data_IF_271985640020
#
_entry.id   IF_271985640020
#
_cell.length_a   1.000
_cell.length_b   1.000
_cell.length_c   1.000
_cell.angle_alpha   90.00
_cell.angle_beta   90.00
_cell.angle_gamma   90.00
#
_symmetry.space_group_name_H-M   'P 1'
#
loop_
_entity.id
_entity.type
_entity.pdbx_description
1 polymer ?
#
# COMPACT_ATOMS: atom_id res chain seq x y z
N UNK A 1 12.73 -12.44 -10.50
CA UNK A 1 11.78 -11.76 -9.61
C UNK A 1 10.98 -12.64 -8.44
N UNK A 2 10.06 -13.15 -9.19
CA UNK A 2 9.07 -13.83 -8.04
C UNK A 2 10.02 -15.51 -7.22
N UNK A 3 10.91 -15.60 -8.14
CA UNK A 3 11.82 -17.19 -7.68
C UNK A 3 12.71 -16.73 -6.56
N UNK A 4 13.48 -15.56 -6.50
CA UNK A 4 14.10 -14.73 -5.61
C UNK A 4 12.95 -14.14 -4.31
N UNK A 5 11.80 -14.46 -4.15
CA UNK A 5 10.70 -14.44 -3.14
C UNK A 5 10.10 -15.61 -2.87
N UNK A 6 10.73 -16.35 -3.18
CA UNK A 6 10.16 -17.69 -2.64
C UNK A 6 8.95 -18.12 -3.22
N UNK A 7 8.90 -17.87 -4.39
CA UNK A 7 7.52 -18.55 -5.22
C UNK A 7 8.02 -19.63 -6.19
N UNK A 8 7.32 -20.62 -5.93
CA UNK A 8 7.41 -22.09 -6.50
C UNK A 8 6.84 -22.02 -7.87
N UNK A 9 5.86 -21.33 -8.65
CA UNK A 9 5.32 -21.28 -9.22
C UNK A 9 5.13 -20.10 -10.25
N UNK A 10 5.94 -19.49 -9.90
CA UNK A 10 6.51 -17.75 -9.89
C UNK A 10 6.54 -17.88 -12.04
N UNK A 11 6.70 -18.50 -12.71
CA UNK A 11 6.49 -19.01 -14.20
C UNK A 11 5.09 -18.86 -14.29
N UNK A 12 4.10 -19.36 -14.06
CA UNK A 12 2.74 -19.50 -14.50
C UNK A 12 2.10 -18.03 -14.01
N UNK A 13 2.64 -17.55 -12.60
CA UNK A 13 2.43 -16.39 -12.19
C UNK A 13 2.90 -15.17 -13.28
N UNK A 14 3.55 -15.45 -13.48
CA UNK A 14 4.58 -14.31 -14.13
C UNK A 14 3.86 -14.18 -15.61
N UNK A 15 3.59 -15.08 -16.08
CA UNK A 15 2.28 -15.39 -17.54
C UNK A 15 1.09 -14.67 -17.64
N UNK A 16 0.42 -14.61 -16.46
CA UNK A 16 -0.45 -13.95 -16.04
C UNK A 16 -0.69 -12.47 -15.12
N UNK A 17 0.62 -11.95 -14.54
CA UNK A 17 0.45 -10.54 -14.08
C UNK A 17 1.17 -9.76 -14.93
N UNK A 18 2.08 -9.98 -15.93
CA UNK A 18 2.14 -9.18 -16.85
C UNK A 18 1.08 -8.85 -18.07
N UNK A 19 0.25 -9.58 -18.09
CA UNK A 19 -0.81 -9.78 -19.49
C UNK A 19 -1.96 -8.95 -18.59
N UNK A 20 -1.97 -8.81 -17.02
CA UNK A 20 -2.70 -8.00 -16.25
C UNK A 20 -2.17 -6.71 -16.40
N UNK A 21 -1.11 -6.74 -16.19
CA UNK A 21 -1.22 -4.47 -16.27
C UNK A 21 -1.03 -4.46 -17.73
N UNK A 22 -0.79 -4.90 -18.35
CA UNK A 22 -0.89 -4.85 -20.26
C UNK A 22 -2.71 -4.40 -20.23
N UNK A 23 -3.54 -5.15 -19.72
CA UNK A 23 -5.11 -5.08 -19.75
C UNK A 23 -5.41 -3.97 -18.94
N UNK A 24 -4.80 -3.69 -17.83
CA UNK A 24 -5.20 -2.19 -16.94
C UNK A 24 -4.81 -1.05 -17.54
N UNK A 25 -3.76 -0.71 -18.42
CA UNK A 25 -2.96 -0.11 -18.95
C UNK A 25 -3.49 0.68 -20.52
N UNK A 26 -4.71 -0.63 -20.82
CA UNK A 26 -5.30 -0.38 -21.73
C UNK A 26 -7.29 0.00 -21.41
N UNK A 27 -7.50 -0.91 -20.72
CA UNK A 27 -8.84 -1.06 -20.37
C UNK A 27 -9.84 0.00 -18.96
N UNK A 28 -8.45 0.96 -18.24
CA UNK A 28 -8.72 1.64 -17.02
C UNK A 28 -8.79 2.75 -17.88
N UNK A 29 -9.49 3.71 -17.07
CA UNK A 29 -9.68 5.22 -17.29
C UNK A 29 -7.84 5.94 -17.69
N UNK A 30 -7.76 6.98 -18.99
CA UNK A 30 -6.95 7.51 -18.99
C UNK A 30 -6.50 8.43 -17.56
N UNK A 31 -6.14 8.30 -16.64
CA UNK A 31 -5.17 9.15 -15.52
C UNK A 31 -3.95 9.04 -15.85
N UNK A 32 -3.81 11.05 -15.52
CA UNK A 32 -2.21 11.40 -15.39
C UNK A 32 -1.52 11.09 -14.20
N UNK A 33 -2.38 10.41 -13.11
CA UNK A 33 -1.17 9.68 -12.20
C UNK A 33 -1.55 7.96 -11.70
N UNK A 34 -1.62 7.25 -12.89
CA UNK A 34 -1.85 6.28 -13.49
C UNK A 34 -0.40 5.79 -13.72
N UNK A 35 0.13 4.74 -13.65
CA UNK A 35 0.92 4.20 -13.75
C UNK A 35 1.56 2.56 -13.66
N UNK A 36 0.92 1.46 -14.79
CA UNK A 36 1.63 0.32 -14.97
C UNK A 36 2.72 -0.04 -15.69
N UNK A 37 3.95 1.00 -15.71
CA UNK A 37 5.12 0.21 -16.21
C UNK A 37 6.06 -0.86 -15.52
N UNK A 38 6.92 -0.91 -15.84
CA UNK A 38 8.04 -1.76 -15.04
C UNK A 38 8.45 -1.76 -13.74
N UNK A 39 7.98 -0.11 -13.69
CA UNK A 39 8.39 0.35 -12.24
C UNK A 39 7.34 -0.27 -11.04
N UNK A 40 5.80 -0.14 -11.09
CA UNK A 40 5.05 -0.31 -11.13
C UNK A 40 5.15 -2.12 -10.44
N UNK A 41 5.25 -2.97 -11.70
CA UNK A 41 5.18 -4.04 -11.80
C UNK A 41 6.47 -4.62 -10.74
N UNK A 42 7.50 -4.55 -10.91
CA UNK A 42 8.41 -4.71 -9.81
C UNK A 42 7.80 -4.29 -8.37
N UNK A 43 7.35 -3.32 -8.14
CA UNK A 43 6.97 -2.55 -7.07
C UNK A 43 5.87 -4.09 -5.90
N UNK A 44 4.55 -4.51 -7.01
CA UNK A 44 4.03 -5.79 -6.68
C UNK A 44 4.84 -6.92 -6.67
N UNK A 45 5.49 -7.07 -7.04
CA UNK A 45 6.75 -8.32 -7.03
C UNK A 45 7.27 -8.50 -5.26
N UNK A 46 7.67 -7.05 -5.36
CA UNK A 46 8.16 -6.87 -4.34
C UNK A 46 7.62 -6.94 -2.68
N UNK A 47 6.13 -6.28 -3.24
CA UNK A 47 5.16 -6.32 -2.28
C UNK A 47 4.56 -7.75 -2.25
N UNK A 48 4.51 -8.57 -2.84
CA UNK A 48 4.24 -10.09 -2.76
C UNK A 48 5.35 -10.47 -1.96
N UNK A 49 6.45 -10.73 -2.02
CA UNK A 49 7.18 -11.27 -0.96
C UNK A 49 7.12 -10.78 0.50
N UNK A 50 6.83 -9.43 0.48
CA UNK A 50 6.66 -9.02 1.85
C UNK A 50 5.71 -10.17 2.65
N UNK A 51 4.58 -9.78 1.74
CA UNK A 51 3.20 -10.23 2.15
C UNK A 51 3.52 -11.76 2.31
N UNK A 52 4.09 -12.49 1.68
CA UNK A 52 4.75 -13.80 1.38
C UNK A 52 5.22 -14.57 3.38
N UNK A 53 5.98 -13.28 3.39
CA UNK A 53 6.72 -13.57 4.75
C UNK A 53 5.95 -13.63 5.96
N UNK A 54 5.65 -12.62 6.04
CA UNK A 54 4.66 -12.03 7.09
C UNK A 54 3.43 -13.15 7.03
N UNK A 55 2.93 -13.70 6.04
CA UNK A 55 2.22 -15.13 5.74
C UNK A 55 2.55 -16.43 6.87
N UNK A 56 4.51 -16.56 6.39
CA UNK A 56 4.81 -17.41 6.99
C UNK A 56 5.28 -16.98 8.47
N UNK A 57 5.43 -16.28 8.79
CA UNK A 57 5.70 -15.84 10.21
C UNK A 57 4.40 -15.83 11.20
N UNK A 58 2.95 -15.24 10.39
CA UNK A 58 1.79 -15.64 11.49
C UNK A 58 1.61 -17.11 11.50
N UNK A 59 1.82 -18.14 10.97
CA UNK A 59 1.40 -19.69 10.53
C UNK A 59 2.46 -20.12 11.52
N UNK A 60 4.24 -19.85 11.21
CA UNK A 60 4.71 -19.77 12.47
C UNK A 60 4.65 -19.44 13.92
N UNK A 61 4.00 -18.82 14.39
CA UNK A 61 3.43 -18.29 15.49
C UNK A 61 2.15 -18.88 16.12
N UNK A 62 1.02 -18.91 15.26
CA UNK A 62 0.48 -20.00 15.48
C UNK A 62 0.77 -21.55 15.90
N UNK A 63 1.63 -22.31 14.85
CA UNK A 63 2.01 -23.67 15.42
C UNK A 63 2.70 -24.00 16.38
N UNK A 64 3.26 -22.53 16.74
CA UNK A 64 4.34 -22.64 18.36
C UNK A 64 3.58 -22.38 19.07
N UNK A 65 2.51 -21.71 18.68
CA UNK A 65 1.43 -21.38 20.13
C UNK A 65 0.67 -23.27 20.40
N UNK A 66 0.26 -24.36 19.35
CA UNK A 66 -0.34 -24.95 19.02
C UNK A 66 0.56 -26.11 19.60
N UNK A 67 1.95 -26.13 19.99
CA UNK A 67 2.97 -26.69 20.32
C UNK A 67 3.28 -28.17 19.31
N UNK A 68 3.01 -27.60 17.92
CA UNK A 68 2.97 -28.34 16.70
C UNK A 68 4.79 -28.17 16.01
N UNK A 69 5.16 -28.96 15.00
CA UNK A 69 6.61 -28.95 14.77
C UNK A 69 6.37 -27.85 13.95
N UNK A 70 7.71 -27.03 13.85
CA UNK A 70 7.81 -25.51 13.02
C UNK A 70 8.63 -26.22 11.51
N UNK A 71 8.04 -26.63 10.54
CA UNK A 71 8.72 -26.65 9.49
C UNK A 71 8.40 -25.59 8.20
N UNK A 72 9.41 -24.50 8.35
CA UNK A 72 9.09 -23.58 7.61
C UNK A 72 9.28 -23.41 5.89
N UNK A 73 9.66 -25.05 5.72
CA UNK A 73 9.54 -25.28 3.74
C UNK A 73 8.38 -25.54 3.39
N UNK A 74 7.86 -26.36 4.59
CA UNK A 74 6.39 -27.18 4.41
C UNK A 74 5.06 -25.98 4.81
N UNK A 75 5.44 -24.99 5.85
CA UNK A 75 4.81 -23.60 5.24
C UNK A 75 4.24 -22.79 4.01
N UNK A 76 5.85 -22.99 3.68
CA UNK A 76 6.26 -22.31 2.72
C UNK A 76 5.52 -22.74 1.23
N UNK A 77 5.39 -24.29 1.51
CA UNK A 77 4.61 -25.05 0.25
C UNK A 77 3.08 -25.14 0.23
N UNK A 78 3.01 -24.88 1.58
CA UNK A 78 0.95 -25.02 1.85
C UNK A 78 0.65 -23.74 1.73
N UNK A 79 1.18 -22.47 1.36
CA UNK A 79 0.42 -21.29 0.84
C UNK A 79 -0.13 -21.51 -0.24
N UNK A 80 -1.10 -20.52 -0.54
CA UNK A 80 -2.05 -20.05 -1.98
C UNK A 80 -1.00 -18.91 -2.57
N UNK A 81 -0.12 -19.01 -3.26
CA UNK A 81 0.69 -18.23 -3.96
C UNK A 81 -0.16 -17.10 -4.53
N UNK A 82 -0.83 -17.83 -5.53
CA UNK A 82 -1.95 -16.93 -6.00
C UNK A 82 -2.36 -15.85 -5.55
N UNK A 83 -3.07 -16.18 -4.08
CA UNK A 83 -3.77 -14.96 -3.28
C UNK A 83 -2.63 -13.92 -2.80
N UNK A 84 -1.54 -14.41 -2.31
CA UNK A 84 -0.94 -13.53 -1.74
C UNK A 84 -0.48 -12.70 -3.06
N UNK A 85 -0.68 -13.06 -4.65
CA UNK A 85 0.16 -12.28 -5.31
C UNK A 85 -1.26 -11.31 -5.66
N UNK A 86 -2.54 -11.51 -5.57
CA UNK A 86 -3.41 -10.49 -5.96
C UNK A 86 -3.93 -9.58 -4.73
N UNK A 87 -3.31 -9.78 -3.41
CA UNK A 87 -3.49 -9.20 -2.37
C UNK A 87 -2.72 -8.01 -2.50
N UNK A 88 -1.21 -8.11 -3.08
CA UNK A 88 -0.05 -7.51 -3.50
C UNK A 88 -0.75 -6.58 -4.70
N UNK A 89 -1.35 -7.16 -5.69
CA UNK A 89 -1.78 -6.31 -6.58
C UNK A 89 -3.15 -5.26 -6.16
N UNK A 90 -3.75 -6.00 -5.52
CA UNK A 90 -4.75 -4.86 -4.51
C UNK A 90 -4.13 -3.65 -3.82
N UNK A 91 -2.97 -3.98 -2.73
CA UNK A 91 -2.73 -2.72 -1.78
C UNK A 91 -2.35 -2.06 -2.67
N UNK A 92 -1.48 -2.10 -3.63
CA UNK A 92 -0.38 -1.50 -4.50
C UNK A 92 -1.30 -0.80 -5.92
N UNK A 93 -2.20 -0.96 -6.39
CA UNK A 93 -3.13 -0.48 -6.86
C UNK A 93 -4.30 0.51 -6.65
N UNK A 94 -4.95 -0.34 -5.67
CA UNK A 94 -6.35 0.17 -5.30
C UNK A 94 -6.27 1.49 -5.11
N UNK A 95 -5.35 1.78 -3.95
CA UNK A 95 -5.32 3.15 -3.29
C UNK A 95 -4.39 4.56 -4.51
N UNK A 96 -4.80 3.98 -5.95
CA UNK A 96 -4.13 4.50 -7.49
C UNK A 96 -5.74 4.73 -7.87
N UNK A 97 -6.38 3.92 -7.92
CA UNK A 97 -7.56 3.89 -8.64
C UNK A 97 -8.18 4.85 -8.17
N UNK A 98 -9.12 5.51 -9.35
CA UNK A 98 -10.36 6.11 -9.41
C UNK A 98 -11.67 5.39 -8.99
N UNK A 99 -12.38 6.26 -8.43
CA UNK A 99 -13.59 5.05 -7.95
C UNK A 99 -14.31 4.23 -8.97
N UNK A 100 -14.62 4.71 -10.11
CA UNK A 100 -14.98 3.79 -11.39
C UNK A 100 -14.41 3.03 -12.06
N UNK A 101 -12.95 3.30 -11.70
CA UNK A 101 -12.03 1.97 -12.13
C UNK A 101 -12.22 0.83 -11.44
N UNK A 102 -12.14 1.08 -9.85
CA UNK A 102 -12.45 0.01 -9.17
C UNK A 102 -13.01 -1.28 -9.55
N UNK A 103 -14.50 -1.15 -9.95
CA UNK A 103 -14.86 -2.05 -10.58
C UNK A 103 -14.08 -3.13 -11.50
N UNK A 104 -13.60 -2.10 -12.70
CA UNK A 104 -13.53 -2.66 -13.97
C UNK A 104 -11.79 -3.50 -13.33
N UNK A 105 -11.25 -2.83 -12.50
CA UNK A 105 -10.21 -3.53 -12.03
C UNK A 105 -10.22 -5.19 -11.11
N UNK A 106 -11.50 -5.42 -10.48
CA UNK A 106 -12.08 -6.45 -10.11
C UNK A 106 -12.49 -7.44 -11.32
N UNK A 107 -13.41 -6.79 -11.81
CA UNK A 107 -13.55 -7.50 -13.18
C UNK A 107 -11.94 -8.36 -14.09
N UNK A 108 -11.57 -7.64 -14.35
CA UNK A 108 -10.00 -7.98 -14.81
C UNK A 108 -9.33 -9.06 -14.41
N UNK A 109 -9.20 -8.57 -12.87
CA UNK A 109 -9.11 -10.18 -11.55
C UNK A 109 -9.58 -11.53 -11.56
N UNK A 110 -10.72 -10.94 -11.67
CA UNK A 110 -11.54 -12.37 -12.12
C UNK A 110 -11.44 -13.27 -13.09
N UNK A 111 -11.11 -12.81 -14.17
CA UNK A 111 -10.55 -13.06 -15.62
C UNK A 111 -9.39 -14.10 -15.60
N UNK A 112 -8.37 -12.74 -15.24
CA UNK A 112 -7.15 -13.85 -15.17
C UNK A 112 -6.45 -14.41 -13.73
N UNK A 113 -7.79 -14.44 -12.85
CA UNK A 113 -7.49 -15.60 -11.63
C UNK A 113 -8.92 -15.55 -11.10
N UNK A 114 -9.04 -16.67 -11.65
CA UNK A 114 -10.65 -17.13 -11.50
C UNK A 114 -10.78 -17.67 -10.49
N UNK A 115 -11.81 -17.92 -9.13
CA UNK A 115 -12.46 -18.38 -7.72
C UNK A 115 -11.18 -17.86 -6.99
N UNK A 116 -10.80 -16.70 -6.96
CA UNK A 116 -9.72 -16.08 -5.76
C UNK A 116 -10.46 -14.88 -4.81
N UNK A 117 -10.84 -15.42 -3.81
CA UNK A 117 -11.06 -14.62 -3.17
C UNK A 117 -9.98 -13.42 -2.18
N UNK A 118 -9.55 -12.45 -1.97
CA UNK A 118 -8.63 -11.90 -1.33
C UNK A 118 -8.80 -11.54 0.06
N UNK A 119 -7.88 -11.73 0.83
CA UNK A 119 -8.46 -10.97 2.39
C UNK A 119 -7.87 -9.70 2.53
N UNK A 120 -8.46 -8.89 2.71
CA UNK A 120 -8.03 -7.61 3.63
C UNK A 120 -7.95 -7.62 4.89
N UNK A 121 -6.68 -6.83 5.10
CA UNK A 121 -5.96 -7.04 6.37
C UNK A 121 -6.41 -5.71 7.21
N UNK A 122 -7.48 -6.29 8.07
CA UNK A 122 -7.99 -5.45 9.41
C UNK A 122 -7.43 -5.45 10.08
N UNK A 123 -6.50 -3.85 9.85
CA UNK A 123 -5.42 -3.40 10.88
C UNK A 123 -5.87 -2.36 11.80
N UNK A 124 -6.90 -3.49 12.59
CA UNK A 124 -8.54 -2.83 13.96
C UNK A 124 -6.95 -2.33 15.19
N UNK A 125 -5.88 -2.77 15.38
CA UNK A 125 -5.60 -2.05 16.39
C UNK A 125 -5.24 -0.01 16.15
N UNK A 126 -4.63 -0.09 14.36
CA UNK A 126 -4.08 0.99 14.08
C UNK A 126 -5.51 1.74 13.64
N UNK A 127 -6.67 1.10 13.58
CA UNK A 127 -7.77 1.65 13.22
C UNK A 127 -8.79 2.25 14.47
N UNK A 128 -8.29 1.70 16.07
CA UNK A 128 -8.50 1.96 16.96
C UNK A 128 -8.05 3.41 17.41
N UNK A 129 -6.64 2.99 17.36
CA UNK A 129 -5.60 4.55 17.29
C UNK A 129 -6.18 5.81 16.45
N UNK A 130 -6.90 5.40 15.20
CA UNK A 130 -6.97 6.38 14.20
C UNK A 130 -8.60 6.97 15.15
N UNK A 131 -9.62 5.93 15.17
CA UNK A 131 -11.05 6.35 16.00
C UNK A 131 -10.57 7.33 17.36
N UNK A 132 -9.62 7.09 18.02
CA UNK A 132 -9.31 8.18 19.12
C UNK A 132 -8.84 8.93 18.58
N UNK A 133 -7.79 9.55 17.88
CA UNK A 133 -7.38 10.82 17.10
C UNK A 133 -8.32 11.50 16.23
N UNK A 134 -9.97 10.80 15.86
CA UNK A 134 -10.52 11.29 15.07
C UNK A 134 -11.01 12.12 15.96
N UNK A 135 -11.56 11.39 17.54
CA UNK A 135 -12.11 12.13 18.45
C UNK A 135 -11.72 13.43 19.05
N UNK A 136 -10.52 13.66 18.76
CA UNK A 136 -9.66 14.72 19.87
C UNK A 136 -9.70 15.86 18.52
N UNK A 137 -9.61 15.63 17.35
CA UNK A 137 -9.31 16.69 16.46
C UNK A 137 -10.38 16.77 15.38
N UNK A 138 -11.35 16.47 16.15
CA UNK A 138 -12.78 16.60 16.15
C UNK A 138 -13.59 16.37 14.53
N UNK A 139 -13.68 15.34 13.78
CA UNK A 139 -13.26 14.88 12.91
C UNK A 139 -13.99 13.09 12.86
N UNK A 140 -15.02 12.80 11.48
CA UNK A 140 -15.76 11.99 11.66
C UNK A 140 -15.28 10.90 11.44
N UNK A 141 -15.30 9.92 12.48
CA UNK A 141 -14.90 8.68 12.14
C UNK A 141 -16.20 7.52 11.75
N UNK A 142 -15.90 7.14 10.71
CA UNK A 142 -17.31 5.79 10.67
C UNK A 142 -16.54 4.57 10.28
N UNK A 143 -17.69 3.82 10.58
CA UNK A 143 -17.06 2.17 10.81
C UNK A 143 -17.97 1.36 8.96
N UNK A 144 -17.83 0.88 8.33
CA UNK A 144 -17.97 0.06 7.17
C UNK A 144 -19.67 0.36 7.06
N UNK A 145 -19.68 1.37 6.11
CA UNK A 145 -20.97 1.65 5.20
C UNK A 145 -21.61 2.93 5.90
N UNK A 146 -20.48 3.57 7.05
CA UNK A 146 -21.03 4.87 7.65
C UNK A 146 -20.43 6.10 7.07
N UNK A 147 -20.93 7.14 7.29
CA UNK A 147 -20.16 8.40 6.77
C UNK A 147 -18.91 8.75 7.23
N UNK A 148 -17.85 8.51 6.74
CA UNK A 148 -16.32 8.79 6.97
C UNK A 148 -15.88 7.71 6.64
N UNK A 149 -16.35 6.17 6.81
CA UNK A 149 -15.53 5.39 6.40
C UNK A 149 -14.37 5.19 4.73
N UNK A 150 -14.85 5.49 4.33
CA UNK A 150 -14.22 5.78 3.24
C UNK A 150 -13.03 6.67 3.31
N UNK A 151 -12.86 7.65 4.07
CA UNK A 151 -12.17 8.52 4.62
C UNK A 151 -10.98 7.51 5.30
N UNK A 152 -11.68 6.99 6.69
CA UNK A 152 -10.88 6.28 7.38
C UNK A 152 -10.07 5.08 6.55
N UNK A 153 -10.59 4.18 5.19
CA UNK A 153 -10.21 3.54 4.59
C UNK A 153 -8.89 3.94 3.66
N UNK A 154 -8.95 5.16 3.63
CA UNK A 154 -7.80 5.73 2.24
C UNK A 154 -6.58 6.23 3.76
N UNK A 155 -6.81 6.65 4.80
CA UNK A 155 -5.53 6.77 5.69
C UNK A 155 -5.30 5.37 5.95
N UNK A 156 -5.75 4.23 6.36
CA UNK A 156 -5.14 2.87 6.06
C UNK A 156 -4.69 2.83 4.90
N UNK A 157 -5.07 2.85 3.69
CA UNK A 157 -4.17 2.51 2.82
C UNK A 157 -3.38 3.61 2.31
N UNK A 158 -3.13 4.98 2.88
CA UNK A 158 -2.17 5.94 2.82
C UNK A 158 -0.87 4.98 3.56
N UNK A 159 -1.02 4.24 4.90
CA UNK A 159 0.16 3.01 5.96
C UNK A 159 0.34 2.37 5.05
N UNK A 160 -0.73 1.62 4.72
CA UNK A 160 0.09 0.49 3.64
C UNK A 160 0.83 0.94 2.69
N UNK A 161 0.58 1.74 1.60
CA UNK A 161 1.21 2.46 1.14
C UNK A 161 3.24 3.29 1.60
N UNK A 162 3.04 3.53 2.39
CA UNK A 162 4.26 3.95 3.26
C UNK A 162 5.56 3.12 4.17
N UNK A 163 4.48 1.78 3.95
CA UNK A 163 5.33 0.66 4.29
C UNK A 163 6.01 0.05 2.71
N UNK A 164 5.33 -0.03 2.23
CA UNK A 164 6.08 -0.75 0.96
C UNK A 164 7.18 0.37 0.14
N UNK A 165 6.67 1.86 0.32
CA UNK A 165 7.21 2.63 -1.19
C UNK A 165 7.98 3.70 0.48
N UNK A 166 8.58 4.01 -0.25
CA UNK A 166 9.91 5.65 0.57
C UNK A 166 9.12 6.89 0.50
N UNK A 167 8.76 7.21 -1.04
CA UNK A 167 7.95 8.18 -1.77
C UNK A 167 6.55 7.83 -1.98
N UNK A 168 5.43 8.86 -1.53
CA UNK A 168 4.17 8.76 -1.81
C UNK A 168 3.73 10.25 -2.22
N UNK A 169 3.04 9.83 -2.59
CA UNK A 169 1.92 11.25 -3.61
C UNK A 169 0.35 10.68 -3.12
N UNK A 170 -0.17 12.04 -2.46
CA UNK A 170 -1.74 11.96 -1.99
C UNK A 170 -2.47 13.05 -3.59
N UNK A 171 -3.14 12.63 -4.54
CA UNK A 171 -3.44 13.17 -5.43
C UNK A 171 -5.23 13.28 -5.40
N UNK A 172 -5.41 14.59 -5.54
CA UNK A 172 -7.38 14.94 -5.33
C UNK A 172 -7.63 16.44 -5.32
N UNK A 173 -8.98 16.20 -5.59
CA UNK A 173 -9.02 18.45 -5.44
C UNK A 173 -8.87 18.79 -4.19
N UNK A 174 -8.94 20.04 -4.23
CA UNK A 174 -9.09 20.70 -3.24
C UNK A 174 -10.02 20.55 -1.96
N UNK A 175 -10.02 20.26 -0.75
CA UNK A 175 -10.95 20.14 0.33
C UNK A 175 -10.94 18.45 0.58
N UNK A 176 -10.03 17.69 -0.16
CA UNK A 176 -10.35 16.17 -0.15
C UNK A 176 -10.32 15.66 0.76
N UNK A 177 -9.87 16.19 2.05
CA UNK A 177 -8.95 15.57 3.07
C UNK A 177 -7.77 14.85 3.06
N UNK A 178 -6.86 15.16 2.33
CA UNK A 178 -5.60 14.99 2.47
C UNK A 178 -4.67 15.26 3.43
N UNK A 179 -4.60 16.46 3.59
CA UNK A 179 -3.41 17.33 4.42
C UNK A 179 -4.09 16.33 5.95
N UNK A 180 -5.11 16.58 6.49
CA UNK A 180 -5.80 15.81 7.33
C UNK A 180 -5.62 14.27 7.50
N UNK A 181 -5.71 13.44 6.69
CA UNK A 181 -5.18 11.94 6.70
C UNK A 181 -3.80 11.73 6.95
N UNK A 182 -2.99 12.40 6.78
CA UNK A 182 -1.45 11.92 6.44
C UNK A 182 -1.55 12.72 7.92
N UNK A 183 -2.07 13.61 8.66
CA UNK A 183 -1.92 14.36 10.08
C UNK A 183 -2.47 13.24 11.04
N UNK A 184 -3.22 12.67 11.00
CA UNK A 184 -4.27 11.56 11.85
C UNK A 184 -3.46 10.49 11.82
N UNK A 185 -2.96 9.87 10.30
CA UNK A 185 -2.06 8.54 10.12
C UNK A 185 -0.80 8.76 11.19
N UNK A 186 -0.03 10.35 11.22
CA UNK A 186 1.02 10.58 11.51
C UNK A 186 0.89 10.26 13.40
N UNK A 187 -0.26 11.08 14.22
CA UNK A 187 -0.47 10.78 15.68
C UNK A 187 -0.87 9.90 15.87
N UNK A 188 -1.57 9.04 15.44
CA UNK A 188 -2.09 7.68 15.16
C UNK A 188 -1.20 6.31 15.44
N UNK A 189 0.17 6.41 14.39
CA UNK A 189 1.61 5.24 14.51
C UNK A 189 2.04 6.23 15.70
N UNK A 190 2.11 7.36 16.20
CA UNK A 190 2.74 7.71 17.24
C UNK A 190 2.80 7.55 18.90
N UNK A 191 0.98 7.06 18.84
CA UNK A 191 0.35 6.52 20.46
C UNK A 191 0.39 5.32 20.25
N UNK A 192 0.49 4.42 18.60
CA UNK A 192 0.48 2.99 18.46
C UNK A 192 1.78 2.47 19.11
N UNK A 193 3.26 2.95 18.18
CA UNK A 193 4.03 2.89 18.35
C UNK A 193 5.27 3.34 19.55
N UNK A 194 4.92 4.63 19.97
CA UNK A 194 5.59 5.44 21.17
C UNK A 194 6.80 5.52 21.22
N UNK A 195 6.69 6.32 18.81
CA UNK A 195 7.66 7.03 18.37
C UNK A 195 7.57 8.08 17.82
N UNK A 196 7.95 9.30 18.15
CA UNK A 196 7.66 10.81 18.06
C UNK A 196 7.54 11.33 16.20
N UNK A 197 6.05 11.39 15.92
CA UNK A 197 5.92 11.43 14.40
C UNK A 197 6.04 13.08 13.98
N UNK A 198 7.31 13.42 13.49
CA UNK A 198 7.91 14.83 13.07
C UNK A 198 7.73 14.93 11.76
N UNK A 199 7.11 15.94 11.39
CA UNK A 199 6.53 16.11 9.90
C UNK A 199 7.14 17.94 9.28
N UNK A 200 7.27 17.89 8.61
CA UNK A 200 8.50 19.23 7.49
C UNK A 200 7.32 19.21 6.45
N UNK A 201 6.96 20.42 6.45
CA UNK A 201 5.77 20.72 5.41
C UNK A 201 6.68 22.24 4.42
N UNK A 202 6.91 21.82 3.08
CA UNK A 202 7.37 22.85 2.64
C UNK A 202 6.52 22.92 1.58
N UNK A 203 6.54 24.09 0.63
CA UNK A 203 5.46 24.73 -0.19
C UNK A 203 6.85 24.85 -1.59
N UNK A 204 7.39 23.71 -2.45
CA UNK A 204 8.54 24.17 -3.29
C UNK A 204 8.31 25.08 -4.39
N UNK A 205 7.07 25.60 -4.36
CA UNK A 205 6.71 26.62 -5.63
C UNK A 205 6.41 28.35 -4.41
N UNK A 206 7.15 28.05 -3.38
CA UNK A 206 6.94 29.56 -2.41
C UNK A 206 8.41 30.03 -2.65
N UNK A 207 9.32 29.43 -2.80
CA UNK A 207 10.65 29.25 -2.95
C UNK A 207 11.63 29.18 -4.10
N UNK A 208 12.64 30.14 -4.39
CA UNK A 208 13.81 29.42 -5.71
C UNK A 208 14.31 27.83 -5.11
N UNK A 209 14.95 27.17 -6.68
CA UNK A 209 15.04 26.26 -6.77
C UNK A 209 16.44 26.14 -5.94
N UNK A 210 17.55 27.68 -6.15
CA UNK A 210 18.88 27.28 -5.59
C UNK A 210 18.16 27.29 -3.90
N UNK A 211 17.15 28.08 -3.62
CA UNK A 211 16.74 28.44 -1.48
C UNK A 211 16.02 26.81 -1.44
N UNK A 212 15.92 26.17 -2.06
CA UNK A 212 15.49 24.54 -1.68
C UNK A 212 16.14 24.43 -1.69
N UNK A 213 17.53 23.49 -2.58
CA UNK A 213 18.13 22.73 -2.63
C UNK A 213 19.42 23.10 -2.48
N UNK A 214 19.88 24.03 -2.52
CA UNK A 214 21.36 25.11 -2.47
C UNK A 214 21.71 25.31 -3.60
N UNK A 215 22.95 26.51 -3.95
CA UNK A 215 23.43 26.33 -5.19
C UNK A 215 24.77 26.65 -4.70
N UNK A 216 25.89 26.40 -5.48
CA UNK A 216 27.37 26.52 -5.45
C UNK A 216 27.41 27.71 -5.93
N UNK A 217 28.39 29.07 -4.67
CA UNK A 217 28.50 30.20 -5.39
C UNK A 217 29.83 29.98 -5.90
N UNK A 218 29.78 30.80 -7.64
CA UNK A 218 30.96 30.30 -8.64
C UNK A 218 31.72 31.04 -8.58
N UNK A 219 31.99 31.86 -7.47
CA UNK A 219 32.94 32.71 -7.37
C UNK A 219 34.11 32.13 -5.83
N UNK A 220 33.47 31.50 -4.92
CA UNK A 220 34.05 31.30 -3.89
C UNK A 220 33.95 30.00 -3.47
N UNK A 221 33.02 29.17 -4.39
CA UNK A 221 33.09 27.64 -4.33
C UNK A 221 32.20 27.24 -2.91
N UNK A 222 31.68 28.13 -2.78
CA UNK A 222 30.74 27.91 -1.60
C UNK A 222 29.49 27.10 -1.50
N UNK A 223 29.15 26.14 -0.46
CA UNK A 223 27.59 25.63 -0.82
C UNK A 223 26.56 26.51 0.05
#
# INVERSE_FOLDING_TARGET
>A
MLYSQGFRTAEKLASKVVPLFKLCSEQLSSQSHYEFGLRALKYVLVSAGFVKRDRIQEVKRIKRENGEEVNEAAIAESLPEQEILIQSIMETMLPKLVAEDIPLLHSLLSDVFPNICFRQEKMESLRKEIKEVCKEMFLVYGEDGETGSAWVDKVIQLYQVSLINHGLMMVGPSGSGKSMAWKVLLKALERLEGIEGVSYIIDPKAVTKEQLYGTLDPNTREW
#
